data_IF_423567897507
#
_entry.id   IF_423567897507
#
_cell.length_a   1.000
_cell.length_b   1.000
_cell.length_c   1.000
_cell.angle_alpha   90.00
_cell.angle_beta   90.00
_cell.angle_gamma   90.00
#
_symmetry.space_group_name_H-M   'P 1'
#
loop_
_entity.id
_entity.type
_entity.pdbx_description
1 polymer ?
#
# COMPACT_ATOMS: atom_id res chain seq x y z
N UNK A 1 -6.57 2.70 16.74
CA UNK A 1 -7.52 3.68 16.22
C UNK A 1 -6.32 5.50 15.72
N UNK A 2 -6.27 6.08 16.88
CA UNK A 2 -5.41 7.09 16.21
C UNK A 2 -4.81 7.14 14.74
N UNK A 3 -3.64 5.64 14.68
CA UNK A 3 -3.53 5.92 13.65
C UNK A 3 -4.02 4.89 12.08
N UNK A 4 -5.44 4.71 12.59
CA UNK A 4 -5.92 4.23 11.54
C UNK A 4 -6.51 5.39 11.09
N UNK A 5 -7.38 6.11 11.79
CA UNK A 5 -8.01 7.76 11.32
C UNK A 5 -6.72 8.58 10.81
N UNK A 6 -5.71 8.44 10.41
CA UNK A 6 -4.69 9.63 10.19
C UNK A 6 -4.08 8.62 9.01
N UNK A 7 -4.10 7.65 8.31
CA UNK A 7 -4.12 6.44 7.29
C UNK A 7 -5.49 6.56 6.41
N UNK A 8 -6.50 6.65 7.12
CA UNK A 8 -7.86 7.08 5.86
C UNK A 8 -7.51 8.49 5.23
N UNK A 9 -7.07 9.84 6.59
CA UNK A 9 -6.99 11.00 5.99
C UNK A 9 -6.11 11.02 5.31
N UNK A 10 -5.13 10.48 5.15
CA UNK A 10 -4.15 11.06 4.43
C UNK A 10 -4.04 10.12 3.12
N UNK A 11 -5.16 8.69 3.30
CA UNK A 11 -5.09 8.34 1.73
C UNK A 11 -6.27 9.20 1.15
N UNK A 12 -7.28 9.67 1.27
CA UNK A 12 -8.34 10.98 0.69
C UNK A 12 -7.22 11.75 0.25
N UNK A 13 -6.43 12.32 1.22
CA UNK A 13 -5.22 13.94 1.08
C UNK A 13 -4.34 13.35 0.22
N UNK A 14 -4.03 12.52 -0.17
CA UNK A 14 -3.28 12.26 -1.53
C UNK A 14 -4.02 11.71 -2.73
N UNK A 15 -5.18 10.87 -2.73
CA UNK A 15 -5.93 10.22 -4.40
C UNK A 15 -6.66 11.50 -4.24
N UNK A 16 -7.53 12.33 -3.92
CA UNK A 16 -8.50 12.98 -3.91
C UNK A 16 -8.08 14.49 -4.75
N UNK A 17 -7.37 15.15 -3.73
CA UNK A 17 -6.62 16.18 -4.72
C UNK A 17 -5.73 15.84 -6.18
N UNK A 18 -5.46 14.89 -6.08
CA UNK A 18 -4.01 14.81 -7.18
C UNK A 18 -5.40 13.91 -8.91
N UNK A 19 -6.63 13.66 -8.15
CA UNK A 19 -7.60 12.87 -9.11
C UNK A 19 -8.03 14.19 -9.34
N UNK A 20 -8.69 15.62 -8.64
CA UNK A 20 -9.82 16.05 -8.89
C UNK A 20 -8.42 17.77 -9.68
N UNK A 21 -7.59 17.34 -9.30
CA UNK A 21 -6.49 18.45 -10.14
C UNK A 21 -6.22 17.55 -11.90
N UNK A 22 -6.07 16.69 -12.08
CA UNK A 22 -6.00 15.79 -12.96
C UNK A 22 -7.22 15.86 -14.06
N UNK A 23 -8.55 15.87 -13.29
CA UNK A 23 -9.88 16.31 -13.91
C UNK A 23 -10.30 17.85 -14.53
N UNK A 24 -9.58 18.81 -13.67
CA UNK A 24 -10.02 19.92 -13.64
C UNK A 24 -8.87 20.71 -14.77
N UNK A 25 -7.38 20.19 -14.74
CA UNK A 25 -6.72 21.01 -15.71
C UNK A 25 -6.40 20.63 -17.34
N UNK A 26 -7.14 18.86 -17.43
CA UNK A 26 -7.73 18.38 -18.95
C UNK A 26 -6.20 17.60 -19.52
N UNK A 27 -5.24 17.76 -18.79
CA UNK A 27 -4.12 17.68 -18.97
C UNK A 27 -3.81 16.52 -18.24
N UNK A 28 -3.96 14.88 -19.31
CA UNK A 28 -3.92 13.49 -18.63
C UNK A 28 -2.71 13.03 -18.28
N UNK A 29 -1.03 13.80 -18.10
CA UNK A 29 0.12 13.24 -18.40
C UNK A 29 0.29 13.50 -16.93
N UNK A 30 0.33 11.73 -16.32
CA UNK A 30 1.11 11.83 -15.11
C UNK A 30 2.51 11.84 -15.39
N UNK A 31 3.68 11.98 -14.77
CA UNK A 31 5.10 11.54 -14.94
C UNK A 31 5.52 10.65 -14.36
N UNK A 32 5.99 9.33 -14.63
CA UNK A 32 6.64 7.81 -14.20
C UNK A 32 6.65 7.79 -13.01
N UNK A 33 7.57 9.19 -12.51
CA UNK A 33 7.79 9.45 -11.15
C UNK A 33 6.87 9.75 -10.31
N UNK A 34 5.58 10.36 -11.08
CA UNK A 34 4.51 10.88 -10.38
C UNK A 34 3.30 9.88 -9.99
N UNK A 35 3.70 8.61 -10.98
CA UNK A 35 3.21 7.58 -10.67
C UNK A 35 3.48 7.03 -9.47
N UNK A 36 4.75 6.45 -9.39
CA UNK A 36 5.11 5.22 -8.70
C UNK A 36 4.96 6.05 -7.27
N UNK A 37 5.43 7.46 -7.30
CA UNK A 37 5.06 7.90 -5.65
C UNK A 37 3.88 7.79 -5.36
N UNK A 38 2.75 7.77 -6.46
CA UNK A 38 1.39 7.83 -5.71
C UNK A 38 1.33 6.36 -5.44
N UNK A 39 1.36 5.55 -6.26
CA UNK A 39 1.22 3.98 -5.98
C UNK A 39 2.01 3.54 -4.92
N UNK A 40 3.17 3.89 -4.48
CA UNK A 40 3.81 3.63 -3.54
C UNK A 40 3.17 4.09 -2.14
N UNK A 41 2.30 5.08 -2.18
CA UNK A 41 1.71 5.86 -1.10
C UNK A 41 0.78 5.11 -0.67
N UNK A 42 -0.05 4.43 -1.82
CA UNK A 42 -1.36 4.12 -1.47
C UNK A 42 -1.14 2.62 -1.11
N UNK A 43 -0.59 1.97 -2.15
CA UNK A 43 0.05 0.87 -1.49
C UNK A 43 0.84 0.50 -0.21
N UNK A 44 1.41 1.61 0.95
CA UNK A 44 2.00 1.49 1.70
C UNK A 44 0.74 1.90 2.93
N UNK A 45 -0.07 2.98 2.96
CA UNK A 45 -1.34 3.24 3.35
C UNK A 45 -2.34 1.88 3.58
N UNK A 46 -2.76 1.69 2.65
CA UNK A 46 -3.28 0.84 2.45
C UNK A 46 -2.87 -1.00 3.03
N UNK A 47 -1.65 -1.06 2.91
CA UNK A 47 -1.41 -2.36 3.48
C UNK A 47 -1.36 -2.14 5.06
N UNK A 48 -0.89 -1.15 5.58
CA UNK A 48 -0.29 -0.41 7.38
C UNK A 48 -1.97 -0.72 7.73
N UNK A 49 -3.56 -0.36 7.04
CA UNK A 49 -4.55 0.15 7.56
C UNK A 49 -5.03 -1.52 7.85
N UNK A 50 -4.79 -2.30 6.78
CA UNK A 50 -4.86 -3.97 6.76
C UNK A 50 -4.16 -4.24 7.76
N UNK A 51 -2.89 -4.08 8.49
CA UNK A 51 -1.98 -5.20 9.16
C UNK A 51 -3.11 -4.36 10.76
N UNK A 52 -3.32 -2.91 10.79
CA UNK A 52 -3.90 -2.72 11.86
C UNK A 52 -5.06 -2.96 11.77
N UNK A 53 -5.76 -3.15 11.67
CA UNK A 53 -7.33 -3.95 11.79
C UNK A 53 -7.41 -5.39 11.70
N UNK A 54 -6.25 -6.15 11.61
CA UNK A 54 -5.67 -7.59 12.15
C UNK A 54 -5.29 -7.24 13.11
N UNK A 55 -4.28 -6.52 13.80
CA UNK A 55 -3.57 -6.16 14.98
C UNK A 55 -4.84 -6.06 15.99
N UNK A 56 -6.02 -4.79 15.82
CA UNK A 56 -6.83 -4.54 16.56
C UNK A 56 -7.75 -5.83 16.64
N UNK A 57 -8.15 -6.51 15.51
CA UNK A 57 -9.01 -7.80 15.88
C UNK A 57 -8.12 -9.15 16.84
N UNK A 58 -6.93 -9.08 16.46
CA UNK A 58 -6.21 -9.89 17.36
C UNK A 58 -6.20 -9.19 19.20
N UNK A 59 -5.93 -8.03 19.24
CA UNK A 59 -6.11 -7.48 20.61
C UNK A 59 -7.57 -7.93 21.02
N UNK A 60 -8.75 -7.38 20.33
CA UNK A 60 -9.92 -8.53 20.91
C UNK A 60 -10.26 -9.64 21.20
N UNK A 61 -9.75 -10.34 20.48
CA UNK A 61 -9.60 -11.79 20.19
C UNK A 61 -8.43 -12.27 21.30
N UNK A 62 -7.36 -11.94 22.02
CA UNK A 62 -7.04 -12.16 23.22
C UNK A 62 -7.28 -11.73 24.33
N UNK A 63 -8.16 -10.36 24.38
CA UNK A 63 -9.08 -10.10 25.84
C UNK A 63 -10.32 -11.28 26.12
N UNK A 64 -10.61 -11.18 25.01
CA UNK A 64 -11.94 -12.56 24.98
C UNK A 64 -11.12 -13.85 25.57
N UNK A 65 -10.10 -14.28 25.05
CA UNK A 65 -9.89 -15.80 25.16
C UNK A 65 -8.98 -16.07 26.04
N UNK A 66 -8.06 -14.80 26.72
CA UNK A 66 -7.13 -14.79 27.82
C UNK A 66 -7.31 -13.57 28.68
N UNK A 67 -8.13 -13.48 29.15
CA UNK A 67 -8.37 -12.30 29.79
C UNK A 67 -7.15 -11.84 31.40
N UNK A 68 -7.08 -12.76 31.73
CA UNK A 68 -5.70 -12.69 32.76
C UNK A 68 -4.60 -13.05 32.43
N UNK A 69 -3.71 -12.85 30.82
CA UNK A 69 -2.97 -12.59 30.16
C UNK A 69 -3.20 -11.61 29.44
N UNK A 70 -4.26 -10.85 29.20
CA UNK A 70 -4.06 -9.57 28.39
C UNK A 70 -3.40 -8.06 28.63
N UNK A 71 -2.67 -7.95 30.03
CA UNK A 71 -1.98 -7.04 31.06
C UNK A 71 -0.85 -7.61 30.41
N UNK A 72 -0.10 -8.26 30.17
CA UNK A 72 1.08 -9.02 30.39
C UNK A 72 1.44 -9.33 28.68
N UNK A 73 0.28 -9.75 27.89
CA UNK A 73 0.57 -9.69 26.15
C UNK A 73 0.57 -8.62 25.60
N UNK A 74 -0.87 -7.67 26.18
CA UNK A 74 -1.11 -6.30 25.45
C UNK A 74 -0.50 -5.18 26.52
N UNK A 75 0.40 -4.99 26.42
CA UNK A 75 1.29 -3.82 26.66
C UNK A 75 1.35 -2.45 26.07
N UNK A 76 1.79 -1.12 26.31
CA UNK A 76 1.89 -0.48 25.42
C UNK A 76 3.11 -0.12 24.61
N UNK A 77 4.21 -1.08 25.20
CA UNK A 77 5.30 -1.50 24.35
C UNK A 77 4.92 -2.10 22.89
N UNK A 78 4.29 -3.91 23.31
CA UNK A 78 3.54 -4.34 22.43
C UNK A 78 2.37 -3.39 21.36
N UNK A 79 1.28 -2.56 22.17
CA UNK A 79 0.86 -1.49 20.37
C UNK A 79 1.92 -0.62 20.29
N UNK A 80 3.06 -0.04 20.29
CA UNK A 80 3.84 0.72 19.43
C UNK A 80 4.63 -0.50 18.61
N UNK A 81 5.17 -1.81 18.91
CA UNK A 81 5.71 -2.57 17.86
C UNK A 81 4.57 -3.07 17.06
N UNK A 82 3.93 -3.39 17.22
CA UNK A 82 2.83 -3.39 16.24
C UNK A 82 1.96 -2.64 14.97
N UNK A 83 1.86 -1.15 15.81
CA UNK A 83 2.07 -0.29 15.16
C UNK A 83 3.22 0.21 13.56
N UNK A 84 5.07 0.37 14.71
CA UNK A 84 5.84 0.14 13.89
C UNK A 84 5.95 -0.92 13.20
N UNK A 85 6.21 -2.27 13.40
CA UNK A 85 5.15 -3.15 12.35
C UNK A 85 4.70 -3.29 11.25
N UNK A 86 3.60 -2.57 11.30
CA UNK A 86 2.29 -2.30 10.42
C UNK A 86 2.59 -1.41 8.84
N UNK A 87 3.04 -0.27 9.94
CA UNK A 87 4.08 0.63 8.91
C UNK A 87 5.18 0.34 8.45
N UNK A 88 6.26 -0.59 8.89
CA UNK A 88 7.74 -1.05 8.10
C UNK A 88 7.31 -2.14 7.64
N UNK A 89 6.27 -2.57 7.48
CA UNK A 89 6.16 -4.79 6.21
C UNK A 89 5.54 -3.48 5.23
N UNK A 90 4.43 -2.34 5.41
CA UNK A 90 3.52 -1.75 3.89
C UNK A 90 4.60 -0.90 3.63
N UNK A 91 5.17 -0.44 4.12
CA UNK A 91 6.48 0.27 3.30
C UNK A 91 7.49 -0.56 2.33
N UNK A 92 8.08 -1.71 3.25
CA UNK A 92 8.55 -2.61 2.61
C UNK A 92 8.29 -3.27 1.31
N UNK A 93 6.87 -3.32 1.53
CA UNK A 93 6.12 -4.17 0.47
C UNK A 93 5.72 -3.26 -0.48
N UNK A 94 5.78 -1.94 -0.42
CA UNK A 94 4.92 -1.06 -1.33
C UNK A 94 6.71 -0.23 -2.14
N UNK A 95 7.64 -0.54 -1.02
CA UNK A 95 8.96 -0.23 -2.02
C UNK A 95 9.31 -1.38 -2.92
N UNK A 96 9.32 -2.45 -2.55
CA UNK A 96 9.51 -3.66 -3.48
C UNK A 96 8.17 -3.78 -4.61
N UNK A 97 6.78 -3.88 -4.45
CA UNK A 97 5.99 -2.94 -5.44
C UNK A 97 6.62 -2.23 -6.82
N UNK A 98 6.98 -1.07 -5.72
CA UNK A 98 7.36 0.45 -6.95
C UNK A 98 8.65 0.23 -7.19
N UNK A 99 9.87 -0.49 -6.72
CA UNK A 99 10.67 -1.41 -7.15
C UNK A 99 10.98 -1.63 -8.46
N UNK A 100 9.97 -2.88 -8.59
CA UNK A 100 9.87 -3.73 -9.62
C UNK A 100 9.27 -3.02 -11.27
N UNK A 101 7.91 -2.49 -10.62
CA UNK A 101 7.44 -1.47 -11.29
C UNK A 101 8.94 -0.69 -12.22
N UNK A 102 9.35 -0.23 -11.65
CA UNK A 102 10.26 0.92 -11.92
C UNK A 102 11.75 0.42 -12.88
N UNK A 103 11.82 -0.79 -12.09
CA UNK A 103 13.04 -1.70 -13.01
C UNK A 103 12.46 -2.36 -14.61
N UNK A 104 11.59 -2.68 -14.56
CA UNK A 104 10.84 -3.45 -15.78
C UNK A 104 11.13 -2.69 -16.72
N UNK A 105 11.63 -3.15 -18.07
CA UNK A 105 12.06 -2.54 -19.29
C UNK A 105 10.61 -2.40 -20.17
N UNK A 106 10.14 -1.50 -20.67
CA UNK A 106 8.73 -1.02 -21.21
C UNK A 106 9.46 -1.02 -22.64
N UNK A 107 8.61 -2.13 -23.20
CA UNK A 107 8.84 -2.22 -25.14
C UNK A 107 8.48 -0.57 -25.87
N UNK A 108 7.20 -0.17 -25.50
CA UNK A 108 6.76 1.15 -26.08
C UNK A 108 6.90 2.39 -25.55
N UNK A 109 6.97 3.16 -25.99
CA UNK A 109 7.64 4.80 -25.93
C UNK A 109 6.75 5.01 -24.23
N UNK A 110 7.82 5.81 -23.58
CA UNK A 110 7.50 6.13 -21.64
C UNK A 110 6.57 7.34 -22.17
N UNK A 111 5.89 7.00 -22.68
CA UNK A 111 4.39 8.16 -22.54
C UNK A 111 2.96 7.11 -22.25
N UNK A 112 2.64 7.34 -20.80
CA UNK A 112 1.59 7.12 -20.37
C UNK A 112 0.40 7.57 -20.18
N UNK A 113 -0.50 7.94 -21.66
CA UNK A 113 -1.86 8.44 -21.61
C UNK A 113 -3.08 8.11 -20.86
N UNK A 114 -2.81 7.89 -19.55
CA UNK A 114 -3.85 7.06 -18.84
C UNK A 114 -4.26 8.34 -17.45
N UNK A 115 -5.71 8.52 -17.42
CA UNK A 115 -5.89 8.90 -16.44
C UNK A 115 -5.77 9.07 -14.59
N UNK A 116 -5.33 7.41 -14.61
CA UNK A 116 -5.05 6.90 -13.37
C UNK A 116 -3.98 5.94 -13.92
N UNK A 117 -2.85 6.51 -12.54
CA UNK A 117 -1.78 5.08 -12.77
C UNK A 117 -2.27 3.44 -12.32
N UNK A 118 -2.63 3.37 -13.37
CA UNK A 118 -3.20 1.83 -12.79
C UNK A 118 -1.66 0.87 -13.30
N UNK A 119 -0.94 0.48 -12.04
CA UNK A 119 0.49 -0.56 -11.84
C UNK A 119 -0.32 -1.64 -12.63
N UNK A 120 -1.13 -2.45 -12.62
CA UNK A 120 -1.39 -3.68 -13.29
C UNK A 120 -1.43 -3.17 -14.93
N UNK A 121 -2.05 -2.37 -15.09
CA UNK A 121 -2.54 -1.96 -16.88
C UNK A 121 -0.74 -1.49 -17.59
N UNK A 122 0.23 -1.18 -16.61
CA UNK A 122 1.58 -0.74 -16.87
C UNK A 122 2.42 -2.60 -16.93
N UNK A 123 2.15 -3.60 -16.29
CA UNK A 123 2.85 -4.75 -16.46
C UNK A 123 1.92 -4.90 -17.35
N UNK A 124 1.04 -5.11 -18.23
CA UNK A 124 0.28 -5.90 -18.81
C UNK A 124 1.27 -5.17 -20.36
N UNK A 125 1.60 -4.17 -20.41
CA UNK A 125 2.84 -3.54 -21.50
C UNK A 125 4.76 -3.86 -21.59
N UNK A 126 4.45 -4.66 -20.08
CA UNK A 126 6.31 -5.25 -20.29
C UNK A 126 6.31 -6.41 -21.28
N UNK A 127 7.70 -6.06 -21.64
CA UNK A 127 8.44 -6.66 -22.83
C UNK A 127 9.02 -8.51 -22.70
N UNK A 128 8.72 -8.40 -21.15
CA UNK A 128 9.38 -9.54 -20.23
C UNK A 128 8.38 -10.70 -19.47
N UNK A 129 8.48 -11.72 -19.10
CA UNK A 129 7.40 -12.61 -18.43
C UNK A 129 7.17 -11.40 -17.01
N UNK A 130 6.45 -11.40 -16.64
CA UNK A 130 5.86 -10.90 -15.38
C UNK A 130 5.57 -11.95 -14.08
N UNK A 131 5.89 -13.04 -14.37
CA UNK A 131 5.27 -14.11 -13.52
C UNK A 131 6.15 -13.73 -11.97
N UNK A 132 7.19 -13.12 -11.56
CA UNK A 132 8.41 -13.08 -10.50
C UNK A 132 6.61 -11.70 -9.66
N UNK A 133 6.43 -10.86 -10.53
CA UNK A 133 5.38 -9.58 -10.10
C UNK A 133 4.59 -10.00 -9.42
N UNK A 134 3.60 -11.09 -10.71
CA UNK A 134 2.36 -11.07 -10.20
C UNK A 134 2.33 -12.58 -9.15
N UNK A 135 3.54 -13.34 -8.91
CA UNK A 135 3.89 -13.78 -7.09
C UNK A 135 3.98 -12.91 -6.33
N UNK A 136 5.05 -11.66 -6.80
CA UNK A 136 4.85 -11.18 -5.34
C UNK A 136 3.28 -10.21 -4.97
N UNK A 137 2.96 -10.06 -6.13
CA UNK A 137 1.14 -9.61 -5.80
C UNK A 137 0.94 -10.70 -4.88
N UNK A 138 0.37 -11.87 -5.64
CA UNK A 138 -0.08 -13.05 -4.87
C UNK A 138 0.32 -13.28 -3.59
N UNK A 139 1.73 -13.03 -3.13
CA UNK A 139 2.44 -13.17 -1.86
C UNK A 139 2.07 -12.06 -1.28
N UNK A 140 2.03 -11.08 -1.11
CA UNK A 140 1.21 -10.00 -0.65
C UNK A 140 0.04 -10.48 -0.21
N UNK A 141 -0.85 -10.29 -1.05
CA UNK A 141 -2.39 -10.33 -0.92
C UNK A 141 -2.52 -11.85 -0.06
N UNK A 142 -2.15 -13.02 0.00
CA UNK A 142 -1.99 -14.04 0.89
C UNK A 142 -1.15 -13.64 2.28
N UNK A 143 -0.58 -12.29 2.58
CA UNK A 143 0.16 -12.29 3.69
C UNK A 143 -0.78 -10.97 3.92
N UNK A 144 -1.74 -9.98 3.74
CA UNK A 144 -2.72 -8.89 4.09
C UNK A 144 -3.93 -9.03 3.95
N UNK A 145 -4.52 -10.30 4.05
CA UNK A 145 -5.42 -10.99 3.57
C UNK A 145 -6.02 -12.18 4.77
#
# INVERSE_FOLDING_TARGET
LSQLSLIDLNYVSTTVPKMAFNYLLGNKSISFIGCGVQSFFFLTLGGAEALLLTCMAYDRYVAICFPLHYPTRMSKRACVLMIAGSWMMGAINSCAHTAYVLHIPYCRSRAINHFFCDVPAMVILACMNTWLYECTVFASTIFFL
#
